data_IF_208958930349
#
_entry.id   IF_208958930349
#
_cell.length_a   1.000
_cell.length_b   1.000
_cell.length_c   1.000
_cell.angle_alpha   90.00
_cell.angle_beta   90.00
_cell.angle_gamma   90.00
#
_symmetry.space_group_name_H-M   'P 1'
#
loop_
_entity.id
_entity.type
_entity.pdbx_description
1 polymer ?
#
# COMPACT_ATOMS: atom_id res chain seq x y z
N UNK A 1 -16.09 7.44 3.89
CA UNK A 1 -15.49 8.51 4.19
C UNK A 1 -16.87 9.64 4.87
N UNK A 2 -16.72 10.42 6.06
CA UNK A 2 -18.01 10.91 6.11
C UNK A 2 -17.76 12.60 6.19
N UNK A 3 -18.53 13.20 6.11
CA UNK A 3 -17.71 14.76 5.27
C UNK A 3 -19.38 15.35 5.16
N UNK A 4 -19.13 16.99 5.77
CA UNK A 4 -20.27 18.00 6.18
C UNK A 4 -20.45 18.28 4.77
N UNK A 5 -22.01 18.57 4.27
CA UNK A 5 -22.89 18.34 3.41
C UNK A 5 -22.15 19.55 2.50
N UNK A 6 -22.36 20.91 2.90
CA UNK A 6 -21.44 22.58 2.63
C UNK A 6 -19.99 22.08 2.18
N UNK A 7 -19.34 21.17 3.08
CA UNK A 7 -17.94 20.91 2.65
C UNK A 7 -17.96 20.15 1.45
N UNK A 8 -18.91 19.17 0.87
CA UNK A 8 -18.93 18.24 0.64
C UNK A 8 -18.97 19.11 -1.31
N UNK A 9 -20.34 19.62 -1.53
CA UNK A 9 -20.54 20.56 -2.29
C UNK A 9 -19.54 21.86 -2.38
N UNK A 10 -19.02 22.53 -1.39
CA UNK A 10 -17.88 23.67 -1.82
C UNK A 10 -16.59 22.70 -2.23
N UNK A 11 -16.33 21.65 -2.50
CA UNK A 11 -15.11 20.82 -2.80
C UNK A 11 -15.06 20.59 -4.37
N UNK A 12 -16.09 20.95 -4.35
CA UNK A 12 -16.54 20.43 -6.14
C UNK A 12 -16.35 19.10 -6.53
N UNK A 13 -15.80 18.20 -6.00
CA UNK A 13 -15.71 16.32 -5.78
C UNK A 13 -16.45 16.43 -6.76
N UNK A 14 -17.95 16.34 -6.82
CA UNK A 14 -18.60 15.20 -7.83
C UNK A 14 -18.10 15.85 -9.32
N UNK A 15 -17.91 17.50 -9.93
CA UNK A 15 -17.37 17.18 -11.03
C UNK A 15 -16.50 16.44 -11.80
N UNK A 16 -15.35 16.16 -10.31
CA UNK A 16 -13.93 15.15 -10.43
C UNK A 16 -14.55 13.71 -10.57
N UNK A 17 -15.55 13.51 -9.88
CA UNK A 17 -15.19 11.91 -9.91
C UNK A 17 -16.22 11.88 -11.42
N UNK A 18 -16.65 12.71 -11.88
CA UNK A 18 -16.95 12.40 -13.31
C UNK A 18 -15.80 11.79 -14.37
N UNK A 19 -14.70 11.78 -14.30
CA UNK A 19 -14.01 12.23 -14.55
C UNK A 19 -12.69 10.76 -14.07
N UNK A 20 -12.97 10.61 -12.96
CA UNK A 20 -12.05 10.24 -12.18
C UNK A 20 -12.13 8.37 -11.78
N UNK A 21 -11.05 7.52 -11.67
CA UNK A 21 -11.35 6.43 -11.52
C UNK A 21 -11.51 6.25 -9.82
N UNK A 22 -10.66 6.92 -9.01
CA UNK A 22 -10.68 6.55 -7.69
C UNK A 22 -11.66 7.96 -7.07
N UNK A 23 -12.79 7.47 -6.29
CA UNK A 23 -13.10 8.54 -5.44
C UNK A 23 -12.88 9.22 -4.36
N UNK A 24 -11.84 8.25 -3.65
CA UNK A 24 -10.89 8.97 -2.09
C UNK A 24 -9.97 9.77 -2.98
N UNK A 25 -8.88 9.36 -3.74
CA UNK A 25 -7.74 10.09 -4.17
C UNK A 25 -8.53 11.64 -4.84
N UNK A 26 -9.46 11.43 -5.59
CA UNK A 26 -10.30 12.96 -6.18
C UNK A 26 -10.93 13.56 -4.64
N UNK A 27 -11.27 12.82 -3.26
CA UNK A 27 -11.96 13.94 -2.72
C UNK A 27 -11.05 14.23 -2.03
N UNK A 28 -9.47 13.55 -1.98
CA UNK A 28 -8.62 14.04 -1.01
C UNK A 28 -7.93 15.36 -1.67
N UNK A 29 -7.92 15.25 -3.11
CA UNK A 29 -7.31 16.63 -3.75
C UNK A 29 -8.08 17.40 -3.79
N UNK A 30 -9.35 17.24 -4.30
CA UNK A 30 -10.62 18.23 -3.56
C UNK A 30 -10.68 19.28 -2.43
N UNK A 31 -9.81 18.48 -1.47
CA UNK A 31 -10.18 19.05 0.01
C UNK A 31 -8.67 19.69 0.30
N UNK A 32 -7.71 19.44 -0.51
CA UNK A 32 -6.51 19.90 -0.21
C UNK A 32 -6.56 20.85 -0.87
N UNK A 33 -6.94 21.08 -2.28
CA UNK A 33 -7.30 22.27 -3.11
C UNK A 33 -8.12 23.27 -2.41
N UNK A 34 -9.15 23.39 -1.35
CA UNK A 34 -9.86 24.21 -0.39
C UNK A 34 -9.08 24.44 0.94
N UNK A 35 -7.81 23.71 1.07
CA UNK A 35 -7.26 23.40 2.43
C UNK A 35 -8.14 23.11 3.23
N UNK A 36 -8.45 22.47 3.51
CA UNK A 36 -9.70 21.36 4.38
C UNK A 36 -9.08 20.16 5.01
N UNK A 37 -8.65 19.87 6.12
CA UNK A 37 -7.65 18.91 6.58
C UNK A 37 -8.94 17.95 6.50
N UNK A 38 -8.16 16.55 6.91
CA UNK A 38 -8.52 15.21 6.43
C UNK A 38 -8.13 14.40 8.00
N UNK A 39 -8.92 14.17 8.85
CA UNK A 39 -8.72 13.49 10.40
C UNK A 39 -8.74 12.18 10.16
N UNK A 40 -7.95 11.33 10.63
CA UNK A 40 -8.07 9.44 10.81
C UNK A 40 -9.23 9.75 11.77
N UNK A 41 -10.31 8.84 12.12
CA UNK A 41 -10.50 8.18 13.37
C UNK A 41 -10.78 6.62 13.84
N UNK A 42 -9.72 6.11 14.37
CA UNK A 42 -9.78 5.34 14.98
C UNK A 42 -11.05 4.10 15.06
N UNK A 43 -12.27 4.74 15.90
CA UNK A 43 -12.99 4.23 16.04
C UNK A 43 -14.08 3.97 15.12
N UNK A 44 -13.65 4.20 13.73
CA UNK A 44 -14.41 4.15 12.11
C UNK A 44 -13.68 3.20 11.82
N UNK A 45 -12.93 2.65 12.07
CA UNK A 45 -12.28 1.75 11.81
C UNK A 45 -13.61 0.62 11.19
N UNK A 46 -13.13 -0.42 10.08
CA UNK A 46 -14.36 -1.70 9.97
C UNK A 46 -13.87 -3.16 9.58
N UNK A 47 -14.29 -3.87 9.38
CA UNK A 47 -13.56 -5.21 8.95
C UNK A 47 -14.25 -5.51 7.55
N UNK A 48 -13.34 -5.13 6.69
CA UNK A 48 -13.77 -6.12 5.14
C UNK A 48 -13.64 -7.50 4.73
N UNK A 49 -14.75 -8.27 4.94
CA UNK A 49 -14.66 -9.51 4.76
C UNK A 49 -14.57 -10.62 2.88
N UNK A 50 -13.63 -9.01 2.58
CA UNK A 50 -13.13 -9.49 1.34
C UNK A 50 -12.32 -10.67 0.90
N UNK A 51 -12.50 -11.39 0.75
CA UNK A 51 -12.03 -12.67 0.17
C UNK A 51 -11.45 -13.07 -1.54
N UNK A 52 -9.89 -12.94 -1.76
CA UNK A 52 -9.96 -13.58 -3.10
C UNK A 52 -8.94 -14.40 -3.27
N UNK A 53 -8.09 -14.46 -4.42
CA UNK A 53 -7.11 -15.96 -4.84
C UNK A 53 -6.17 -15.07 -4.85
N UNK A 54 -4.70 -15.83 -5.55
CA UNK A 54 -3.86 -15.11 -5.57
C UNK A 54 -3.92 -14.05 -6.91
N UNK A 55 -4.63 -14.88 -8.08
CA UNK A 55 -4.87 -13.78 -9.63
C UNK A 55 -5.63 -12.70 -8.95
N UNK A 56 -6.92 -12.32 -8.47
CA UNK A 56 -7.22 -11.45 -7.29
C UNK A 56 -6.71 -10.76 -6.46
N UNK A 57 -5.81 -11.68 -5.69
CA UNK A 57 -4.44 -10.30 -5.23
C UNK A 57 -3.95 -9.48 -5.92
N UNK A 58 -3.49 -10.40 -7.27
CA UNK A 58 -2.22 -9.62 -8.00
C UNK A 58 -3.16 -8.80 -8.30
N UNK A 59 -3.93 -8.78 -9.45
CA UNK A 59 -5.11 -7.91 -9.88
C UNK A 59 -5.70 -6.66 -9.13
N UNK A 60 -6.48 -6.66 -7.25
CA UNK A 60 -5.57 -5.60 -6.17
C UNK A 60 -4.47 -4.57 -6.82
N UNK A 61 -3.72 -5.52 -6.53
CA UNK A 61 -2.06 -4.70 -5.63
C UNK A 61 -1.81 -4.17 -7.36
N UNK A 62 -1.70 -4.87 -8.12
CA UNK A 62 -1.68 -3.65 -9.69
C UNK A 62 -2.49 -2.39 -9.64
N UNK A 63 -3.65 -2.92 -9.76
CA UNK A 63 -4.46 -1.49 -9.30
C UNK A 63 -4.13 -0.29 -8.80
N UNK A 64 -4.10 -0.69 -7.11
CA UNK A 64 -3.77 0.44 -6.15
C UNK A 64 -2.77 0.97 -6.67
N UNK A 65 -1.52 0.47 -7.37
CA UNK A 65 0.02 1.17 -7.19
C UNK A 65 -0.34 1.45 -8.63
N UNK A 66 -1.34 1.31 -9.32
CA UNK A 66 -1.54 2.47 -10.51
C UNK A 66 -2.16 3.47 -10.58
N UNK A 67 -3.34 2.94 -9.25
CA UNK A 67 -4.13 4.21 -9.10
C UNK A 67 -3.15 5.28 -8.19
N UNK A 68 -2.34 4.91 -7.63
CA UNK A 68 -1.25 5.28 -6.91
C UNK A 68 -0.54 6.45 -7.25
N UNK A 69 0.50 5.78 -8.61
CA UNK A 69 0.70 6.18 -9.50
C UNK A 69 0.28 7.82 -10.34
N UNK A 70 -0.84 7.63 -10.83
CA UNK A 70 -1.55 8.56 -11.84
C UNK A 70 -1.78 9.72 -10.67
N UNK A 71 -2.47 9.33 -9.16
CA UNK A 71 -3.41 10.31 -8.49
C UNK A 71 -2.14 10.71 -7.15
N UNK A 72 -1.20 10.44 -7.43
CA UNK A 72 -0.17 10.63 -5.75
C UNK A 72 1.30 10.18 -6.68
N UNK A 73 1.51 10.54 -7.59
CA UNK A 73 3.08 10.31 -8.24
C UNK A 73 4.19 10.40 -7.46
N UNK A 74 4.31 11.75 -6.32
CA UNK A 74 4.92 12.05 -5.33
C UNK A 74 5.33 10.61 -4.34
N UNK A 75 3.86 10.15 -3.83
CA UNK A 75 4.11 9.07 -2.67
C UNK A 75 4.48 7.51 -3.27
N UNK A 76 3.85 7.73 -4.65
CA UNK A 76 4.31 6.88 -5.45
C UNK A 76 6.08 6.85 -6.02
N UNK A 77 6.38 7.25 -6.02
CA UNK A 77 8.00 7.54 -6.11
C UNK A 77 8.60 7.20 -4.49
N UNK A 78 7.95 7.63 -3.41
CA UNK A 78 8.94 7.51 -2.44
C UNK A 78 8.43 6.08 -1.79
N UNK A 79 7.61 5.65 -2.21
CA UNK A 79 7.12 4.20 -1.95
C UNK A 79 7.91 3.19 -3.28
N UNK A 80 8.31 3.30 -4.13
CA UNK A 80 8.54 2.53 -4.83
C UNK A 80 10.28 2.76 -4.45
N UNK A 81 10.98 3.58 -4.12
CA UNK A 81 12.57 3.99 -3.86
C UNK A 81 12.35 2.91 -2.39
N UNK A 82 11.70 3.28 -1.27
CA UNK A 82 11.41 2.81 -0.06
C UNK A 82 11.27 1.21 -0.22
N UNK A 83 10.93 0.17 -0.89
CA UNK A 83 10.84 -0.96 -1.06
C UNK A 83 11.91 -1.65 -1.91
N UNK A 84 11.74 -1.15 -3.49
CA UNK A 84 13.41 -1.23 -4.09
C UNK A 84 14.44 -1.16 -3.16
N UNK A 85 14.68 -0.12 -1.92
CA UNK A 85 16.01 0.00 -1.31
C UNK A 85 15.77 -1.32 -0.62
N UNK A 86 15.08 -1.44 0.68
CA UNK A 86 14.13 -2.69 1.06
C UNK A 86 14.81 -4.02 0.86
N UNK A 87 14.18 -4.36 -0.91
CA UNK A 87 14.51 -5.51 -1.46
C UNK A 87 15.88 -5.85 -2.06
N UNK A 88 16.84 -4.78 -2.12
CA UNK A 88 18.05 -4.81 -2.46
C UNK A 88 19.20 -5.15 -1.22
N UNK A 89 18.85 -4.61 -0.44
CA UNK A 89 19.35 -4.59 0.97
C UNK A 89 19.04 -6.13 1.61
N UNK A 90 18.34 -6.70 1.26
CA UNK A 90 18.30 -7.65 1.52
C UNK A 90 18.57 -8.92 0.57
N UNK A 91 18.39 -8.86 -0.38
CA UNK A 91 19.64 -9.54 -1.62
C UNK A 91 20.96 -9.28 -1.61
N UNK A 92 21.05 -8.09 -1.79
CA UNK A 92 22.94 -7.91 -1.05
C UNK A 92 23.35 -8.37 -0.21
N UNK A 93 22.82 -8.14 1.24
CA UNK A 93 23.34 -8.46 2.11
C UNK A 93 23.21 -10.20 2.37
N UNK A 94 22.48 -10.70 1.73
CA UNK A 94 22.22 -12.36 2.12
C UNK A 94 23.85 -12.69 0.98
N UNK A 95 24.04 -12.36 -0.20
CA UNK A 95 24.94 -12.51 -1.08
C UNK A 95 26.20 -12.28 -0.51
N UNK A 96 26.49 -11.10 0.65
CA UNK A 96 27.95 -10.36 0.98
C UNK A 96 27.83 -11.56 2.54
N UNK A 97 26.51 -11.71 2.89
CA UNK A 97 26.60 -12.99 4.30
C UNK A 97 27.29 -13.99 3.78
N UNK A 98 26.67 -14.75 2.72
CA UNK A 98 27.74 -15.87 2.23
C UNK A 98 28.59 -16.19 1.75
N UNK A 99 29.15 -14.95 0.89
CA UNK A 99 30.73 -14.92 1.03
C UNK A 99 31.81 -14.85 2.00
N UNK A 100 31.32 -14.02 3.35
CA UNK A 100 31.86 -13.76 4.35
C UNK A 100 31.78 -15.73 5.10
N UNK A 101 31.00 -16.08 4.91
CA UNK A 101 30.81 -17.04 5.60
C UNK A 101 31.76 -18.05 5.01
N UNK A 102 31.40 -18.14 3.65
CA UNK A 102 32.30 -19.12 3.01
C UNK A 102 33.90 -18.81 2.74
N UNK A 103 33.98 -17.32 2.86
CA UNK A 103 36.00 -17.22 3.47
C UNK A 103 36.16 -17.71 4.71
N UNK A 104 35.18 -17.87 6.17
CA UNK A 104 35.37 -17.73 7.44
C UNK A 104 35.22 -16.71 7.92
N UNK A 105 35.10 -15.56 7.57
CA UNK A 105 35.23 -14.24 8.08
C UNK A 105 33.81 -14.08 9.27
N UNK A 106 34.15 -12.80 9.55
CA UNK A 106 32.98 -12.17 10.83
C UNK A 106 32.04 -11.82 9.77
N UNK A 107 30.61 -12.62 9.65
CA UNK A 107 29.77 -11.59 8.84
C UNK A 107 28.70 -10.91 9.64
N UNK A 108 28.90 -10.69 10.98
CA UNK A 108 27.90 -10.36 12.52
C UNK A 108 27.40 -9.14 12.08
N UNK A 109 28.27 -8.09 11.43
CA UNK A 109 28.26 -7.17 11.27
C UNK A 109 26.93 -6.52 9.90
N UNK A 110 27.39 -7.26 9.01
CA UNK A 110 26.41 -7.57 7.59
C UNK A 110 25.51 -7.75 7.93
N UNK A 111 24.75 -9.18 9.06
CA UNK A 111 23.78 -9.57 8.99
C UNK A 111 22.54 -8.71 9.91
N UNK A 112 23.71 -8.01 11.01
CA UNK A 112 22.81 -7.21 11.96
C UNK A 112 22.09 -6.03 10.83
N UNK A 113 22.89 -5.83 9.55
CA UNK A 113 22.55 -4.50 8.65
C UNK A 113 21.20 -5.35 7.86
N UNK A 114 21.39 -6.11 7.74
CA UNK A 114 20.37 -6.90 6.78
C UNK A 114 19.19 -7.08 7.47
N UNK A 115 19.44 -8.09 8.74
CA UNK A 115 17.97 -8.28 8.82
C UNK A 115 17.78 -7.31 10.09
N UNK A 116 17.94 -6.11 10.85
CA UNK A 116 17.67 -4.98 11.43
C UNK A 116 16.42 -4.58 10.49
N UNK A 117 16.16 -4.14 9.08
CA UNK A 117 14.71 -3.80 8.24
C UNK A 117 13.88 -4.95 8.41
N UNK A 118 14.28 -6.23 8.40
CA UNK A 118 13.01 -7.34 8.65
C UNK A 118 12.46 -7.13 9.78
N UNK A 119 13.51 -7.18 11.07
CA UNK A 119 12.99 -7.13 12.70
C UNK A 119 12.02 -5.98 13.17
N UNK A 120 12.21 -4.53 12.00
CA UNK A 120 11.83 -3.52 12.27
C UNK A 120 10.32 -3.17 11.33
N UNK A 121 10.24 -3.94 10.49
CA UNK A 121 8.95 -4.66 9.91
C UNK A 121 8.05 -5.70 10.32
N UNK A 122 8.61 -6.66 11.12
CA UNK A 122 7.74 -7.33 12.20
C UNK A 122 7.74 -6.53 13.35
N UNK A 123 7.90 -5.78 13.61
CA UNK A 123 7.83 -5.07 15.17
C UNK A 123 6.80 -3.79 14.88
N UNK A 124 6.27 -3.19 13.50
CA UNK A 124 5.91 -2.37 12.88
C UNK A 124 4.25 -3.06 12.75
N UNK A 125 4.78 -4.51 11.66
CA UNK A 125 3.49 -5.08 11.84
C UNK A 125 2.58 -5.67 13.07
N UNK A 126 3.38 -5.60 14.06
CA UNK A 126 3.09 -6.29 15.48
C UNK A 126 2.14 -4.95 16.35
N UNK A 127 2.59 -3.52 16.24
CA UNK A 127 2.51 -2.77 16.23
C UNK A 127 0.59 -2.18 15.47
N UNK A 128 0.63 -2.27 14.22
CA UNK A 128 -0.54 -2.32 13.65
C UNK A 128 -1.46 -3.67 14.09
N UNK A 129 -1.14 -4.66 14.55
CA UNK A 129 -1.90 -5.45 14.87
C UNK A 129 -2.89 -5.01 16.34
N UNK A 130 -1.58 -4.72 17.21
CA UNK A 130 -2.33 -4.44 18.26
C UNK A 130 -3.22 -3.16 18.18
N UNK A 131 -2.92 -2.37 17.56
CA UNK A 131 -3.64 -0.90 17.24
C UNK A 131 -5.21 -1.19 16.52
N UNK A 132 -5.24 -2.44 15.93
CA UNK A 132 -6.97 -2.67 15.29
C UNK A 132 -7.17 -3.77 15.94
N UNK A 133 -6.38 -4.55 17.03
CA UNK A 133 -7.25 -5.33 17.77
C UNK A 133 -7.62 -4.81 19.55
N UNK A 134 -6.98 -3.23 19.89
CA UNK A 134 -7.75 -2.99 20.19
C UNK A 134 -8.75 -1.83 19.90
N UNK A 135 -8.45 -1.23 18.81
CA UNK A 135 -9.86 -0.07 18.16
C UNK A 135 -11.20 -1.24 17.72
N UNK A 136 -11.10 -2.67 17.84
CA UNK A 136 -11.94 -3.62 17.09
C UNK A 136 -12.31 -4.45 18.22
N UNK A 137 -12.58 -4.55 19.81
CA UNK A 137 -12.28 -5.69 20.68
C UNK A 137 -13.20 -6.74 20.10
N UNK A 138 -14.51 -6.46 19.60
CA UNK A 138 -15.66 -7.43 19.15
C UNK A 138 -14.93 -8.25 18.38
N UNK A 139 -13.88 -8.28 17.82
CA UNK A 139 -12.78 -8.75 16.34
C UNK A 139 -11.66 -9.47 16.65
N UNK A 140 -11.63 -9.34 17.80
CA UNK A 140 -9.84 -9.62 18.28
C UNK A 140 -9.51 -10.93 17.81
N UNK A 141 -10.87 -12.09 18.65
CA UNK A 141 -10.25 -13.48 17.75
C UNK A 141 -10.36 -13.44 16.62
N UNK A 142 -11.12 -13.01 15.81
CA UNK A 142 -10.84 -12.98 14.55
C UNK A 142 -9.23 -12.46 13.94
N UNK A 143 -9.11 -11.21 14.17
CA UNK A 143 -7.46 -10.46 13.92
C UNK A 143 -6.58 -11.34 14.53
N UNK A 144 -6.54 -12.17 15.95
CA UNK A 144 -5.59 -12.51 16.03
C UNK A 144 -5.18 -14.02 15.54
N UNK A 145 -6.45 -14.82 15.30
CA UNK A 145 -6.29 -15.62 14.29
C UNK A 145 -5.60 -15.04 13.11
N UNK A 146 -5.50 -14.36 12.44
CA UNK A 146 -4.73 -13.89 11.36
C UNK A 146 -3.32 -12.92 11.61
N UNK A 147 -2.82 -13.27 12.68
CA UNK A 147 -1.69 -12.49 13.35
C UNK A 147 -0.68 -12.77 12.43
N UNK A 148 0.07 -13.88 12.06
CA UNK A 148 0.76 -14.49 11.06
C UNK A 148 1.05 -13.68 9.67
N UNK A 149 -0.02 -13.40 9.30
CA UNK A 149 -0.26 -12.54 7.98
C UNK A 149 0.47 -11.18 8.28
N UNK A 150 0.40 -10.53 9.07
CA UNK A 150 0.84 -9.16 9.70
C UNK A 150 2.50 -9.21 9.85
N UNK A 151 2.46 -10.45 10.89
CA UNK A 151 4.07 -10.61 11.02
C UNK A 151 4.70 -11.06 10.27
N UNK A 152 4.77 -12.33 9.45
CA UNK A 152 5.25 -12.94 8.64
C UNK A 152 5.22 -12.41 7.22
N UNK A 153 4.20 -12.17 6.79
CA UNK A 153 3.57 -11.72 5.03
C UNK A 153 4.23 -10.11 4.58
N UNK A 154 4.87 -9.66 6.09
CA UNK A 154 5.14 -7.60 6.05
C UNK A 154 6.96 -8.23 5.38
N UNK A 155 7.26 -9.22 5.53
CA UNK A 155 9.08 -9.47 5.34
C UNK A 155 8.89 -9.90 3.24
N UNK A 156 7.77 -10.11 3.13
CA UNK A 156 7.95 -10.75 1.72
C UNK A 156 6.56 -9.83 0.66
N UNK A 157 6.25 -8.96 1.09
CA UNK A 157 5.02 -7.63 0.51
C UNK A 157 5.70 -7.15 0.06
N UNK A 158 6.79 -6.28 0.40
CA UNK A 158 7.89 -5.65 -0.63
C UNK A 158 8.06 -6.13 -1.86
N UNK A 159 8.44 -7.19 -1.94
CA UNK A 159 8.89 -7.95 -3.11
C UNK A 159 8.46 -7.95 -4.20
N UNK A 160 6.74 -8.25 -3.93
CA UNK A 160 5.36 -7.75 -4.82
C UNK A 160 4.94 -6.55 -4.87
N UNK A 161 5.14 -5.73 -4.05
CA UNK A 161 4.92 -4.18 -4.49
C UNK A 161 6.26 -4.07 -5.36
N UNK A 162 7.35 -4.29 -5.65
CA UNK A 162 8.61 -3.77 -6.66
C UNK A 162 7.91 -4.43 -7.88
N UNK A 163 7.47 -5.53 -8.00
CA UNK A 163 6.59 -6.02 -8.96
C UNK A 163 5.37 -5.07 -9.54
N UNK A 164 4.71 -4.90 -8.60
CA UNK A 164 3.32 -4.23 -9.05
C UNK A 164 4.14 -2.34 -9.09
N UNK A 165 5.05 -1.72 -9.15
CA UNK A 165 5.42 -0.71 -9.26
C UNK A 165 6.18 -1.08 -10.64
N UNK A 166 7.07 -2.13 -10.64
CA UNK A 166 7.53 -2.16 -12.48
C UNK A 166 6.08 -2.18 -13.30
N UNK A 167 5.21 -3.05 -12.84
CA UNK A 167 3.44 -2.85 -14.00
C UNK A 167 3.30 -2.08 -14.01
N UNK A 168 3.18 -1.53 -13.08
CA UNK A 168 2.67 0.32 -13.12
C UNK A 168 3.37 1.02 -13.95
N UNK A 169 4.35 1.33 -14.45
CA UNK A 169 5.06 1.87 -15.29
C UNK A 169 4.92 1.14 -16.95
N UNK A 170 4.59 -0.01 -17.00
CA UNK A 170 4.23 -0.74 -18.30
C UNK A 170 2.50 -0.76 -18.42
N UNK A 171 1.97 -0.20 -18.18
CA UNK A 171 0.77 -0.55 -18.29
C UNK A 171 -0.33 1.02 -17.51
N UNK A 172 -1.35 1.53 -17.82
CA UNK A 172 -2.24 2.34 -17.78
C UNK A 172 -3.59 1.98 -17.47
N UNK A 173 -3.80 0.57 -18.11
CA UNK A 173 -5.17 0.52 -17.85
C UNK A 173 -5.25 -0.47 -16.49
N UNK A 174 -6.49 -0.76 -15.82
CA UNK A 174 -6.62 -1.46 -14.90
C UNK A 174 -8.31 -2.09 -16.05
N UNK A 175 -8.68 -3.48 -15.12
CA UNK A 175 -9.81 -3.86 -15.10
C UNK A 175 -10.75 -3.95 -13.58
N UNK A 176 -12.02 -3.58 -13.38
CA UNK A 176 -12.74 -3.53 -12.39
C UNK A 176 -14.28 -3.79 -13.06
N UNK A 177 -15.12 -4.37 -11.92
CA UNK A 177 -16.04 -5.08 -12.43
C UNK A 177 -16.38 -5.38 -13.33
N UNK A 178 -15.65 -5.79 -14.14
CA UNK A 178 -15.69 -6.18 -16.06
C UNK A 178 -15.57 -5.59 -16.44
N UNK A 179 -15.27 -4.10 -16.28
CA UNK A 179 -14.99 -3.03 -17.30
C UNK A 179 -13.65 -2.72 -17.17
N UNK A 180 -12.79 -2.04 -18.44
CA UNK A 180 -11.68 -1.54 -18.40
C UNK A 180 -11.45 -0.47 -18.79
N UNK A 181 -10.26 0.45 -17.91
CA UNK A 181 -10.10 1.77 -17.89
C UNK A 181 -8.89 2.05 -18.01
N UNK A 182 -8.78 3.10 -18.84
CA UNK A 182 -7.62 3.55 -18.95
C UNK A 182 -7.39 4.88 -18.13
N UNK A 183 -6.04 5.00 -17.29
CA UNK A 183 -6.35 6.55 -16.19
C UNK A 183 -5.19 7.35 -17.41
N UNK A 184 -5.73 7.86 -17.93
CA UNK A 184 -4.61 8.82 -18.51
C UNK A 184 -4.17 10.18 -17.38
N UNK A 185 -5.30 10.42 -16.65
CA UNK A 185 -4.36 12.00 -15.26
C UNK A 185 -5.55 11.30 -14.31
N UNK A 186 -5.19 12.02 -13.79
CA UNK A 186 -6.35 12.09 -12.00
C UNK A 186 -7.65 12.46 -12.51
N UNK A 187 -7.54 13.55 -13.63
CA UNK A 187 -8.61 14.24 -13.63
C UNK A 187 -9.34 13.53 -15.42
N UNK A 188 -8.94 12.45 -15.31
CA UNK A 188 -9.29 11.95 -17.08
C UNK A 188 -9.01 10.83 -16.96
N UNK A 189 -10.07 9.73 -17.32
CA UNK A 189 -10.14 7.88 -17.50
C UNK A 189 -11.31 8.16 -18.06
N UNK A 190 -10.67 6.71 -19.17
CA UNK A 190 -11.66 6.46 -20.30
C UNK A 190 -12.11 4.92 -20.12
N UNK A 191 -13.18 4.99 -20.54
CA UNK A 191 -13.62 3.24 -20.27
C UNK A 191 -13.25 2.94 -22.07
N UNK A 192 -12.36 1.41 -22.05
CA UNK A 192 -11.96 0.70 -22.99
C UNK A 192 -12.60 -0.64 -23.17
#
# INVERSE_FOLDING_TARGET
>A
TAIRRNIFEQSGVVEEWKNSVSDDYSLTHALERIGRPIVFLPECITLSYVETDFEGLLEFTNRQILITRVYAERVWRFAAITHLVYCLTILLGAILIMEELLAQRPAFHIMTLTFLPMLLSVIRGALRLIGVTEALPAARSLITGQAWIYLLLTLFVPFLYVANFVNSLVTRKIRWRGVAYELVSPQQTRVV
#
